data_IF_507044760952
#
_entry.id   IF_507044760952
#
_cell.length_a   1.000
_cell.length_b   1.000
_cell.length_c   1.000
_cell.angle_alpha   90.00
_cell.angle_beta   90.00
_cell.angle_gamma   90.00
#
_symmetry.space_group_name_H-M   'P 1'
#
loop_
_entity.id
_entity.type
_entity.pdbx_description
1 polymer ?
#
# COMPACT_ATOMS: atom_id res chain seq x y z
N UNK A 1 3.35 -12.19 11.54
CA UNK A 1 3.25 -11.31 10.80
C UNK A 1 4.43 -10.98 9.96
N UNK A 2 5.09 -9.92 10.47
CA UNK A 2 6.69 -9.73 9.89
C UNK A 2 7.35 -11.42 9.35
N UNK A 3 7.44 -12.66 9.84
CA UNK A 3 7.73 -13.52 9.49
C UNK A 3 7.29 -14.07 8.48
N UNK A 4 5.83 -14.43 8.57
CA UNK A 4 5.05 -14.77 7.37
C UNK A 4 5.62 -14.05 5.98
N UNK A 5 5.40 -12.45 5.99
CA UNK A 5 5.78 -11.77 4.88
C UNK A 5 7.42 -12.61 4.30
N UNK A 6 8.29 -12.54 4.67
CA UNK A 6 10.04 -12.72 5.31
C UNK A 6 10.04 -14.00 3.82
N UNK A 7 8.61 -15.19 4.59
CA UNK A 7 8.89 -16.76 4.13
C UNK A 7 7.54 -16.42 2.74
N UNK A 8 7.12 -15.82 2.76
CA UNK A 8 6.55 -15.32 1.52
C UNK A 8 6.89 -14.88 0.36
N UNK A 9 8.01 -13.85 0.82
CA UNK A 9 9.02 -12.83 -0.16
C UNK A 9 9.90 -13.80 -0.77
N UNK A 10 10.70 -14.55 -0.16
CA UNK A 10 11.73 -15.65 -0.05
C UNK A 10 11.12 -16.94 -1.08
N UNK A 11 10.27 -17.25 -0.96
CA UNK A 11 9.63 -18.07 -2.42
C UNK A 11 9.63 -17.09 -3.38
N UNK A 12 9.98 -16.51 -3.61
CA UNK A 12 10.20 -15.34 -5.06
C UNK A 12 11.62 -15.42 -5.23
N UNK A 13 12.12 -15.55 -4.57
CA UNK A 13 13.62 -15.25 -5.12
C UNK A 13 14.36 -16.42 -5.26
N UNK A 14 13.72 -16.74 -6.76
CA UNK A 14 14.48 -18.16 -7.42
C UNK A 14 15.12 -17.57 -8.52
N UNK A 15 16.57 -18.18 -8.90
CA UNK A 15 17.66 -17.84 -9.67
C UNK A 15 16.98 -18.13 -10.99
N UNK A 16 16.10 -18.79 -11.35
CA UNK A 16 15.66 -19.50 -12.83
C UNK A 16 14.07 -18.06 -13.17
N UNK A 17 14.73 -16.90 -12.37
CA UNK A 17 13.77 -15.68 -12.47
C UNK A 17 14.64 -14.56 -11.91
N UNK A 18 15.11 -14.12 -12.80
CA UNK A 18 15.75 -13.45 -12.40
C UNK A 18 15.00 -11.44 -12.19
N UNK A 19 14.42 -11.38 -12.92
CA UNK A 19 13.20 -10.23 -12.53
C UNK A 19 12.44 -10.11 -10.95
N UNK A 20 12.81 -11.46 -10.03
CA UNK A 20 12.35 -11.64 -9.32
C UNK A 20 13.55 -12.19 -8.02
N UNK A 21 14.77 -12.27 -8.58
CA UNK A 21 15.37 -12.69 -7.53
C UNK A 21 16.58 -11.72 -7.42
N UNK A 22 15.82 -10.00 -6.64
CA UNK A 22 16.19 -9.27 -6.50
C UNK A 22 16.37 -8.77 -4.88
N UNK A 23 16.66 -8.13 -4.44
CA UNK A 23 16.61 -7.47 -2.76
C UNK A 23 15.33 -6.76 -2.49
N UNK A 24 14.72 -6.33 -4.03
CA UNK A 24 13.86 -4.62 -3.87
C UNK A 24 12.77 -5.86 -4.04
N UNK A 25 12.64 -7.18 -4.45
CA UNK A 25 11.00 -8.11 -3.72
C UNK A 25 10.80 -8.43 -2.81
N UNK A 26 11.41 -8.48 -1.25
CA UNK A 26 11.37 -8.56 -0.27
C UNK A 26 10.92 -7.05 0.12
N UNK A 27 11.67 -6.35 0.11
CA UNK A 27 11.16 -4.74 0.26
C UNK A 27 10.06 -4.41 -0.42
N UNK A 28 9.55 -5.02 -1.40
CA UNK A 28 8.25 -4.37 -2.13
C UNK A 28 6.75 -5.09 -1.54
N UNK A 29 7.39 -6.67 -1.08
CA UNK A 29 6.50 -7.11 -0.29
C UNK A 29 6.11 -6.64 1.13
N UNK A 30 7.00 -6.03 1.91
CA UNK A 30 6.89 -5.30 3.34
C UNK A 30 6.22 -4.15 3.05
N UNK A 31 6.60 -3.13 1.99
CA UNK A 31 6.22 -1.87 1.67
C UNK A 31 4.47 -2.07 1.63
N UNK A 32 4.18 -2.96 0.41
CA UNK A 32 3.11 -2.99 0.49
C UNK A 32 1.82 -3.44 1.16
N UNK A 33 2.64 -4.85 1.93
CA UNK A 33 1.64 -5.41 3.45
C UNK A 33 1.56 -4.03 4.76
N UNK A 34 3.01 -3.55 4.79
CA UNK A 34 2.44 -2.16 5.86
C UNK A 34 1.62 -1.61 5.98
N UNK A 35 1.93 -0.54 4.26
CA UNK A 35 0.88 -0.03 3.76
C UNK A 35 -0.87 -0.39 3.76
N UNK A 36 -0.86 -1.13 3.19
CA UNK A 36 -2.50 -2.11 3.56
C UNK A 36 -2.42 -2.17 4.88
N UNK A 37 -1.73 -2.74 5.96
CA UNK A 37 -2.08 -3.16 7.18
C UNK A 37 -2.24 -1.88 8.52
N UNK A 38 -1.14 -0.65 7.63
CA UNK A 38 -2.07 0.46 8.51
C UNK A 38 -3.22 1.48 7.84
N UNK A 39 -3.41 1.38 6.37
CA UNK A 39 -4.72 2.09 6.43
C UNK A 39 -5.74 0.68 6.46
N UNK A 40 -5.55 -0.22 6.57
CA UNK A 40 -7.02 -1.12 7.26
C UNK A 40 -7.34 -1.04 8.47
N UNK A 41 -5.86 -0.81 10.10
CA UNK A 41 -6.59 -0.36 11.06
C UNK A 41 -6.86 0.85 11.22
N UNK A 42 -6.70 1.55 9.73
CA UNK A 42 -7.85 2.96 9.85
C UNK A 42 -8.71 2.81 9.87
N UNK A 43 -9.31 2.14 8.73
CA UNK A 43 -10.87 1.78 8.18
C UNK A 43 -11.55 0.69 9.66
N UNK A 44 -10.89 0.06 10.43
CA UNK A 44 -11.13 -1.14 11.72
C UNK A 44 -10.95 -0.11 12.75
N UNK A 45 -10.37 1.05 13.14
CA UNK A 45 -10.61 2.30 14.00
C UNK A 45 -12.20 2.89 13.78
N UNK A 46 -12.43 3.06 12.33
CA UNK A 46 -13.40 4.00 11.85
C UNK A 46 -14.87 2.95 12.80
N UNK A 47 -14.37 1.68 11.95
CA UNK A 47 -15.90 1.13 12.02
C UNK A 47 -16.23 0.99 13.36
N UNK A 48 -15.23 0.71 13.93
CA UNK A 48 -15.14 0.69 16.12
C UNK A 48 -16.16 1.79 16.10
N UNK A 49 -15.75 2.72 16.06
CA UNK A 49 -16.14 3.89 16.19
C UNK A 49 -17.69 4.39 16.62
N UNK A 50 -18.12 4.06 14.76
CA UNK A 50 -19.65 3.35 14.24
C UNK A 50 -20.62 2.41 14.89
N UNK A 51 -19.80 1.27 15.38
CA UNK A 51 -20.35 0.53 16.01
C UNK A 51 -20.64 1.26 17.64
N UNK A 52 -19.43 1.55 18.00
CA UNK A 52 -19.80 2.11 19.79
C UNK A 52 -20.68 3.16 19.83
N UNK A 53 -20.73 4.19 18.74
CA UNK A 53 -21.62 5.49 18.69
C UNK A 53 -22.63 4.85 18.61
N UNK A 54 -23.00 4.11 17.86
CA UNK A 54 -24.82 3.55 17.70
C UNK A 54 -25.27 2.68 18.85
N UNK A 55 -24.35 2.47 20.10
CA UNK A 55 -24.99 1.74 21.26
C UNK A 55 -24.72 3.07 22.13
N UNK A 56 -24.11 3.91 22.43
CA UNK A 56 -23.48 4.34 23.81
C UNK A 56 -22.77 5.62 23.01
N UNK A 57 -23.95 6.51 22.91
CA UNK A 57 -23.51 8.09 22.42
C UNK A 57 -22.59 8.88 23.45
N UNK A 58 -22.88 8.79 24.29
CA UNK A 58 -22.15 9.11 26.01
C UNK A 58 -20.44 8.70 26.09
N UNK A 59 -20.45 7.61 25.29
CA UNK A 59 -18.89 6.76 25.16
C UNK A 59 -17.53 7.71 24.32
N UNK A 60 -18.56 7.87 23.09
CA UNK A 60 -18.52 7.99 21.67
C UNK A 60 -17.49 9.33 22.08
N UNK A 61 -17.47 10.25 22.91
CA UNK A 61 -17.07 11.46 22.90
C UNK A 61 -15.16 11.63 23.04
N UNK A 62 -15.31 10.35 24.13
CA UNK A 62 -13.62 9.82 24.66
C UNK A 62 -12.72 8.91 23.83
N UNK A 63 -13.76 8.23 22.38
CA UNK A 63 -13.31 7.69 21.87
C UNK A 63 -12.93 8.35 20.18
N UNK A 64 -14.15 9.64 20.45
CA UNK A 64 -13.70 10.57 19.07
C UNK A 64 -12.43 10.83 19.60
N UNK A 65 -11.46 11.47 20.63
CA UNK A 65 -10.47 11.68 20.93
C UNK A 65 -8.86 10.92 20.45
N UNK A 66 -9.35 9.58 21.05
CA UNK A 66 -8.64 8.15 20.53
C UNK A 66 -8.37 8.17 18.99
N UNK A 67 -9.54 8.20 18.40
CA UNK A 67 -9.89 7.86 16.94
C UNK A 67 -9.11 8.71 16.26
N UNK A 68 -8.66 10.40 16.84
CA UNK A 68 -8.25 11.10 16.19
C UNK A 68 -6.77 11.09 16.09
N UNK A 69 -6.55 10.67 17.23
CA UNK A 69 -4.91 10.78 17.50
C UNK A 69 -4.42 9.84 17.05
N UNK A 70 -5.04 8.26 16.90
CA UNK A 70 -4.76 7.10 16.01
C UNK A 70 -4.60 7.66 14.47
N UNK A 71 -5.62 8.31 14.10
CA UNK A 71 -5.73 8.02 12.32
C UNK A 71 -4.87 9.17 11.96
N UNK A 72 -4.49 10.33 13.03
CA UNK A 72 -3.38 11.12 12.61
C UNK A 72 -2.15 9.96 12.37
N UNK A 73 -1.46 9.35 13.30
CA UNK A 73 0.00 8.46 13.32
C UNK A 73 -0.13 7.76 11.99
N UNK A 74 -1.59 6.79 11.67
CA UNK A 74 -1.68 6.13 10.71
C UNK A 74 -1.66 6.86 9.39
N UNK A 75 -2.20 8.13 9.34
CA UNK A 75 -2.09 9.02 7.95
C UNK A 75 -0.39 9.26 7.81
N UNK A 76 0.24 9.40 9.15
CA UNK A 76 1.52 9.84 8.62
C UNK A 76 2.23 8.68 8.17
N UNK A 77 1.97 7.53 9.06
CA UNK A 77 2.72 6.27 8.86
C UNK A 77 2.48 5.86 7.53
N UNK A 78 1.32 6.36 6.63
CA UNK A 78 0.71 5.55 5.17
C UNK A 78 1.82 6.48 4.76
N UNK A 79 1.77 7.99 4.55
CA UNK A 79 2.61 9.11 3.48
C UNK A 79 4.21 7.97 3.57
N UNK A 80 4.46 8.00 5.03
CA UNK A 80 6.40 7.55 4.93
C UNK A 80 6.35 6.30 4.06
N UNK A 81 5.54 4.94 4.13
CA UNK A 81 5.30 3.83 3.81
C UNK A 81 5.02 4.12 2.06
N UNK A 82 4.17 5.13 1.54
CA UNK A 82 4.12 5.69 0.12
C UNK A 82 5.44 6.23 -0.14
N UNK A 83 6.30 6.87 0.33
CA UNK A 83 7.17 7.42 -0.13
C UNK A 83 8.14 6.58 -0.26
N UNK A 84 8.42 5.20 0.81
CA UNK A 84 8.75 4.10 0.88
C UNK A 84 8.45 3.06 -0.63
N UNK A 85 7.45 3.45 -0.35
CA UNK A 85 7.29 2.20 -2.27
C UNK A 85 7.72 2.90 -3.49
N UNK A 86 7.99 4.28 -3.91
CA UNK A 86 8.19 5.06 -4.49
C UNK A 86 9.36 5.36 -4.61
N UNK A 87 10.41 4.62 -4.18
CA UNK A 87 11.33 4.89 -4.08
C UNK A 87 12.06 3.31 -4.29
N UNK A 88 11.08 2.24 -3.68
CA UNK A 88 11.38 0.68 -4.20
C UNK A 88 10.64 0.55 -5.40
N UNK A 89 9.92 0.95 -6.03
CA UNK A 89 9.66 0.69 -7.51
C UNK A 89 10.71 1.25 -8.93
N UNK A 90 11.19 2.17 -8.57
CA UNK A 90 11.95 2.49 -9.65
C UNK A 90 13.42 1.77 -9.63
N UNK A 91 13.20 1.31 -7.78
CA UNK A 91 14.81 0.73 -7.59
C UNK A 91 15.17 -0.90 -8.59
N UNK A 92 13.18 -1.23 -8.59
CA UNK A 92 13.11 -2.35 -8.93
C UNK A 92 13.54 -2.39 -10.55
N UNK A 93 13.10 -1.85 -11.62
CA UNK A 93 12.65 -1.76 -12.32
C UNK A 93 14.79 -1.30 -13.03
N UNK A 94 15.41 -0.55 -12.63
CA UNK A 94 16.70 -0.25 -12.46
C UNK A 94 17.89 -1.47 -12.09
N UNK A 95 17.51 -2.06 -11.14
CA UNK A 95 18.18 -3.09 -11.00
C UNK A 95 17.56 -4.56 -11.86
N UNK A 96 16.41 -4.54 -12.26
CA UNK A 96 16.23 -5.45 -13.35
C UNK A 96 16.85 -5.34 -14.76
N UNK A 97 16.85 -3.88 -15.06
CA UNK A 97 17.55 -3.84 -16.26
C UNK A 97 19.58 -3.85 -15.77
N UNK A 98 19.93 -3.77 -14.97
CA UNK A 98 21.28 -4.34 -14.44
C UNK A 98 21.49 -5.63 -14.17
N UNK A 99 20.89 -6.77 -13.60
CA UNK A 99 20.75 -7.93 -13.42
C UNK A 99 20.40 -8.96 -14.79
N UNK A 100 20.48 -8.01 -15.50
CA UNK A 100 19.88 -8.93 -17.10
C UNK A 100 18.63 -9.34 -17.56
N UNK A 101 17.66 -8.94 -16.67
CA UNK A 101 16.13 -8.74 -16.30
C UNK A 101 15.53 -7.72 -17.34
N UNK A 102 16.55 -7.31 -18.57
CA UNK A 102 15.94 -6.25 -19.45
C UNK A 102 14.57 -6.29 -19.95
N UNK A 103 13.97 -7.64 -20.39
CA UNK A 103 12.98 -7.83 -20.81
C UNK A 103 11.34 -7.44 -19.93
N UNK A 104 11.71 -7.72 -18.50
CA UNK A 104 10.98 -7.46 -17.25
C UNK A 104 11.10 -6.12 -17.29
N UNK A 105 11.80 -5.75 -17.28
CA UNK A 105 11.85 -3.99 -16.94
C UNK A 105 11.16 -3.04 -18.74
N UNK A 106 11.16 -3.91 -19.81
CA UNK A 106 10.94 -3.35 -20.89
C UNK A 106 9.27 -3.39 -20.58
N UNK A 107 8.89 -4.32 -19.98
CA UNK A 107 7.07 -5.08 -19.73
C UNK A 107 6.40 -3.73 -19.33
N UNK A 108 7.02 -3.34 -17.68
CA UNK A 108 6.80 -2.54 -16.75
C UNK A 108 6.45 -0.93 -17.80
N UNK A 109 7.73 -0.46 -18.74
CA UNK A 109 7.04 0.78 -19.45
C UNK A 109 6.41 0.66 -20.73
N UNK A 110 6.33 -0.64 -21.27
CA UNK A 110 5.47 -0.90 -22.42
C UNK A 110 4.58 -1.45 -22.26
N UNK A 111 3.78 -2.90 -22.61
CA UNK A 111 2.66 -3.53 -22.29
C UNK A 111 1.99 -3.05 -21.46
N UNK A 112 2.69 -2.84 -20.22
CA UNK A 112 1.79 -3.18 -18.48
C UNK A 112 2.17 -1.34 -18.30
N UNK A 113 2.91 -0.46 -18.68
CA UNK A 113 3.01 0.91 -18.53
C UNK A 113 1.65 1.33 -17.81
N UNK A 114 0.45 1.26 -18.89
CA UNK A 114 -1.19 1.84 -18.33
C UNK A 114 -1.71 1.09 -16.73
N UNK A 115 -1.32 -0.15 -16.45
CA UNK A 115 -1.67 -0.67 -15.32
C UNK A 115 -0.27 -0.19 -14.06
N UNK A 116 0.50 -0.41 -14.48
CA UNK A 116 1.73 0.38 -13.69
C UNK A 116 1.04 2.27 -13.37
N UNK A 117 1.27 2.61 -14.24
CA UNK A 117 0.91 4.13 -13.97
C UNK A 117 -0.28 4.37 -13.28
N UNK A 118 -1.29 2.80 -13.47
CA UNK A 118 -2.36 3.02 -12.81
C UNK A 118 -2.55 3.13 -10.96
N UNK A 119 -1.76 1.90 -10.86
CA UNK A 119 -1.16 1.48 -9.48
C UNK A 119 -0.77 2.84 -8.56
N UNK A 120 0.53 3.54 -9.42
CA UNK A 120 0.78 4.60 -8.92
C UNK A 120 0.14 5.34 -8.39
N UNK A 121 -0.84 6.21 -9.00
CA UNK A 121 -2.17 7.03 -9.12
C UNK A 121 -3.28 6.48 -8.35
N UNK A 122 -3.67 5.43 -8.02
CA UNK A 122 -4.43 4.40 -6.94
C UNK A 122 -3.36 4.80 -5.61
N UNK A 123 -2.14 4.34 -5.76
CA UNK A 123 -1.98 4.14 -4.25
C UNK A 123 -1.24 5.88 -3.98
N UNK A 124 -1.36 6.67 -4.48
CA UNK A 124 -1.27 8.12 -4.42
C UNK A 124 -2.44 8.91 -3.67
N UNK A 125 -3.02 8.61 -4.77
CA UNK A 125 -4.83 9.12 -4.29
C UNK A 125 -5.11 8.52 -2.74
N UNK A 126 -4.77 7.19 -2.84
CA UNK A 126 -5.11 6.57 -1.30
C UNK A 126 -3.99 6.94 -0.40
N UNK A 127 -3.04 6.82 -0.24
CA UNK A 127 -1.94 6.99 1.05
C UNK A 127 -1.63 8.40 0.70
N UNK A 128 -1.36 8.49 -0.17
CA UNK A 128 -1.10 10.36 -0.54
C UNK A 128 -2.42 11.47 -0.02
N UNK A 129 -3.11 11.52 -1.03
CA UNK A 129 -4.10 12.36 -0.56
C UNK A 129 -5.18 12.46 -0.21
N UNK A 130 -5.77 10.96 0.48
CA UNK A 130 -6.61 10.86 1.34
C UNK A 130 -6.06 10.61 2.57
N UNK A 131 -4.50 10.14 2.79
CA UNK A 131 -4.14 10.26 3.96
C UNK A 131 -4.05 11.74 4.39
N UNK A 132 -3.37 12.82 3.36
CA UNK A 132 -3.42 14.17 4.00
C UNK A 132 -4.53 14.76 4.22
N UNK A 133 -5.78 14.43 3.81
CA UNK A 133 -7.07 14.67 4.36
C UNK A 133 -7.50 14.37 5.30
N UNK A 134 -7.29 12.77 6.01
CA UNK A 134 -7.56 12.25 7.01
C UNK A 134 -6.94 12.95 8.32
N UNK A 135 -5.66 13.55 7.67
CA UNK A 135 -4.66 13.85 8.82
C UNK A 135 -5.15 15.50 9.48
N UNK A 136 -6.01 16.13 8.26
CA UNK A 136 -6.18 17.42 8.20
C UNK A 136 -7.48 17.31 9.24
N UNK A 137 -8.48 16.79 8.84
CA UNK A 137 -9.96 16.41 9.29
C UNK A 137 -9.48 15.57 10.89
N UNK A 138 -9.11 14.95 11.36
CA UNK A 138 -8.28 14.44 11.92
C UNK A 138 -7.68 15.52 13.15
N UNK A 139 -8.04 16.91 12.80
CA UNK A 139 -7.37 17.84 13.45
C UNK A 139 -8.82 18.84 14.08
N UNK A 140 -9.66 18.68 13.70
CA UNK A 140 -10.82 19.50 13.44
C UNK A 140 -11.78 18.84 14.02
N UNK A 141 -12.62 19.26 15.14
CA UNK A 141 -13.71 18.55 15.85
C UNK A 141 -15.08 18.88 14.85
N UNK A 142 -15.81 17.57 15.16
CA UNK A 142 -17.38 17.64 14.17
C UNK A 142 -17.13 17.13 12.42
N UNK A 143 -15.99 16.62 11.80
CA UNK A 143 -16.06 16.11 10.98
C UNK A 143 -16.06 14.23 10.56
N UNK A 144 -16.54 13.79 11.22
CA UNK A 144 -16.00 12.06 12.07
C UNK A 144 -16.60 11.32 10.59
N UNK A 145 -17.86 11.97 10.02
CA UNK A 145 -18.06 11.09 9.16
C UNK A 145 -17.80 11.23 7.70
N UNK A 146 -16.70 12.67 7.11
CA UNK A 146 -15.78 12.95 6.27
C UNK A 146 -14.80 12.19 6.40
N UNK A 147 -14.21 11.97 7.62
CA UNK A 147 -12.72 11.21 8.03
C UNK A 147 -13.16 9.67 7.84
N UNK A 148 -14.26 9.87 8.17
CA UNK A 148 -14.67 7.96 7.75
C UNK A 148 -14.62 7.43 6.48
N UNK A 149 -15.67 8.33 5.51
CA UNK A 149 -15.54 8.01 4.12
C UNK A 149 -13.94 8.20 3.37
N UNK A 150 -12.89 8.98 3.84
CA UNK A 150 -12.07 9.49 3.58
C UNK A 150 -10.65 8.23 3.89
N UNK A 151 -10.78 7.94 5.18
CA UNK A 151 -10.35 6.54 5.58
C UNK A 151 -10.40 5.31 4.56
N UNK A 152 -11.83 4.67 4.21
CA UNK A 152 -12.31 3.68 3.95
C UNK A 152 -11.53 4.08 2.42
N UNK A 153 -12.18 5.13 1.70
CA UNK A 153 -11.90 5.17 0.38
C UNK A 153 -10.10 5.35 -0.12
N UNK A 154 -9.10 5.72 1.17
CA UNK A 154 -7.79 5.58 0.91
C UNK A 154 -7.50 3.81 1.20
N UNK A 155 -8.41 2.91 2.08
CA UNK A 155 -7.89 1.54 2.41
C UNK A 155 -8.01 1.18 0.67
N UNK A 156 -9.47 1.29 0.08
CA UNK A 156 -9.94 0.66 -1.05
C UNK A 156 -8.92 1.54 -2.43
N UNK A 157 -8.70 2.34 -2.42
CA UNK A 157 -7.96 3.06 -3.33
C UNK A 157 -6.48 2.01 -3.51
N UNK A 158 -6.15 2.24 -2.21
CA UNK A 158 -4.20 1.22 -2.14
C UNK A 158 -4.99 -0.14 -2.43
N UNK A 159 -5.77 -0.96 -1.45
CA UNK A 159 -6.44 -2.18 -2.08
C UNK A 159 -5.94 -2.80 -3.80
N UNK A 160 -6.84 -1.80 -4.38
CA UNK A 160 -7.16 -2.30 -5.50
C UNK A 160 -5.60 -2.09 -6.42
N UNK A 161 -4.68 -0.81 -5.94
CA UNK A 161 -3.49 -0.61 -6.68
C UNK A 161 -2.36 -1.93 -6.13
N UNK A 162 -2.38 -2.44 -4.89
CA UNK A 162 -1.74 -3.95 -4.38
C UNK A 162 -2.26 -4.64 -5.33
N UNK A 163 -3.63 -4.95 -5.88
CA UNK A 163 -3.99 -6.35 -6.76
C UNK A 163 -3.55 -6.15 -7.60
N UNK A 164 -3.98 -4.69 -8.54
CA UNK A 164 -2.87 -4.12 -9.87
C UNK A 164 -0.96 -4.74 -9.78
N UNK A 165 -0.43 -4.46 -8.79
CA UNK A 165 0.81 -4.71 -8.32
C UNK A 165 0.96 -5.67 -8.36
N UNK A 166 0.04 -6.75 -7.86
CA UNK A 166 0.59 -8.20 -7.73
C UNK A 166 0.41 -9.09 -9.30
N UNK A 167 -0.46 -8.70 -10.07
CA UNK A 167 -0.83 -8.99 -11.23
C UNK A 167 0.30 -8.84 -12.14
N UNK A 168 0.97 -6.98 -11.91
CA UNK A 168 1.76 -6.70 -12.55
C UNK A 168 3.28 -7.97 -12.30
N UNK A 169 3.50 -8.02 -10.92
CA UNK A 169 4.71 -8.67 -10.55
C UNK A 169 3.97 -9.97 -11.20
N UNK A 170 3.47 -10.68 -11.53
CA UNK A 170 3.16 -12.04 -11.71
C UNK A 170 3.31 -11.79 -13.36
N UNK A 171 2.63 -11.03 -14.14
CA UNK A 171 3.08 -11.04 -15.49
C UNK A 171 4.21 -10.43 -16.30
N UNK A 172 5.24 -10.33 -15.53
CA UNK A 172 6.50 -9.62 -15.83
C UNK A 172 7.39 -10.34 -15.47
N UNK A 173 7.16 -11.63 -14.95
CA UNK A 173 8.25 -12.50 -14.68
C UNK A 173 8.67 -13.65 -15.82
N UNK A 174 9.72 -13.22 -16.33
CA UNK A 174 10.07 -13.66 -17.57
C UNK A 174 11.07 -14.88 -17.00
N UNK A 175 11.12 -16.13 -17.36
CA UNK A 175 12.03 -17.12 -17.20
C UNK A 175 12.93 -17.57 -18.19
N UNK A 176 14.00 -18.17 -17.20
CA UNK A 176 15.46 -18.14 -17.66
C UNK A 176 15.04 -20.00 -17.87
N UNK A 177 14.48 -20.67 -19.07
CA UNK A 177 14.32 -21.87 -19.79
C UNK A 177 13.76 -22.08 -20.90
N UNK A 178 14.67 -22.15 -21.66
CA UNK A 178 14.27 -22.73 -23.25
C UNK A 178 13.45 -22.10 -23.91
N UNK A 179 14.37 -20.98 -24.53
CA UNK A 179 13.87 -20.93 -26.11
C UNK A 179 14.40 -22.03 -26.65
#
# INVERSE_FOLDING_TARGET
>A
GIALVYSMSMVYMMPTRPGWNLITTPLAFFATTLLLGVLAMGAAFVANYWYVQSKNPGCASEQCVLLRVSLRWIAIASIVLLGFQFVVLPLSIALMAASGATESAAMFVGEYGALFALRLVLAFLGAGVLGVYVYREAQSAGHERMMSVLAYGAFVCVLVGEIVGRFLFYATATHFGLQ
#
